data_IF_019688223778
#
_entry.id   IF_019688223778
#
_cell.length_a   1.000
_cell.length_b   1.000
_cell.length_c   1.000
_cell.angle_alpha   90.00
_cell.angle_beta   90.00
_cell.angle_gamma   90.00
#
_symmetry.space_group_name_H-M   'P 1'
#
loop_
_entity.id
_entity.type
_entity.pdbx_description
1 polymer ?
#
# COMPACT_ATOMS: atom_id res chain seq x y z
N UNK A 1 15.32 8.70 13.72
CA UNK A 1 15.13 8.06 12.57
C UNK A 1 15.16 6.66 13.22
N UNK A 2 14.04 5.93 12.67
CA UNK A 2 13.89 4.10 13.58
C UNK A 2 15.14 3.47 12.71
N UNK A 3 15.64 2.59 13.53
CA UNK A 3 16.72 1.72 12.88
C UNK A 3 15.82 0.66 12.70
N UNK A 4 16.15 0.29 11.25
CA UNK A 4 15.03 -0.24 10.22
C UNK A 4 16.09 -1.99 10.33
N UNK A 5 17.20 -2.23 10.48
CA UNK A 5 18.16 -3.45 10.73
C UNK A 5 18.15 -4.08 12.36
N UNK A 6 17.65 -3.76 13.02
CA UNK A 6 17.26 -3.80 14.35
C UNK A 6 15.72 -4.88 14.28
N UNK A 7 15.82 -5.44 15.75
CA UNK A 7 14.56 -5.98 15.79
C UNK A 7 13.43 -5.06 15.73
N UNK A 8 11.72 -4.71 15.37
CA UNK A 8 11.24 -5.97 14.67
C UNK A 8 11.64 -6.43 13.38
N UNK A 9 12.21 -5.48 12.63
CA UNK A 9 12.30 -5.06 10.83
C UNK A 9 13.22 -5.97 10.39
N UNK A 10 14.29 -6.38 11.01
CA UNK A 10 15.55 -7.05 10.61
C UNK A 10 15.94 -6.69 9.03
N UNK A 11 15.75 -5.67 8.72
CA UNK A 11 15.93 -5.48 6.71
C UNK A 11 17.37 -5.24 6.59
N UNK A 12 17.98 -5.71 5.85
CA UNK A 12 19.45 -5.46 5.43
C UNK A 12 19.63 -3.86 4.50
N UNK A 13 20.97 -3.86 4.35
CA UNK A 13 21.05 -2.69 4.02
C UNK A 13 20.29 -1.79 2.64
N UNK A 14 20.23 -2.89 1.87
CA UNK A 14 19.48 -2.42 0.53
C UNK A 14 18.10 -2.04 0.92
N UNK A 15 16.88 -2.79 1.60
CA UNK A 15 15.63 -2.85 2.09
C UNK A 15 15.96 -1.39 2.64
N UNK A 16 16.41 -1.26 3.64
CA UNK A 16 16.49 0.30 4.33
C UNK A 16 16.71 1.72 3.97
N UNK A 17 17.70 1.01 2.77
CA UNK A 17 17.90 1.94 1.69
C UNK A 17 17.04 2.07 0.82
N UNK A 18 16.18 1.02 0.75
CA UNK A 18 14.61 1.37 -0.64
C UNK A 18 14.02 2.05 0.44
N UNK A 19 13.62 1.77 1.37
CA UNK A 19 12.03 2.19 2.74
C UNK A 19 12.65 3.76 2.30
N UNK A 20 14.08 4.43 2.58
CA UNK A 20 14.33 5.84 3.18
C UNK A 20 14.10 6.28 1.54
N UNK A 21 14.76 6.30 0.68
CA UNK A 21 14.66 6.36 -1.04
C UNK A 21 12.76 6.75 -1.31
N UNK A 22 12.58 5.57 -1.16
CA UNK A 22 10.77 5.63 -1.43
C UNK A 22 9.95 6.44 -0.32
N UNK A 23 10.38 6.92 0.41
CA UNK A 23 9.53 8.34 1.03
C UNK A 23 9.99 9.46 0.74
N UNK A 24 11.50 9.31 0.59
CA UNK A 24 11.99 10.74 0.16
C UNK A 24 11.48 11.23 -1.32
N UNK A 25 11.41 10.49 -2.14
CA UNK A 25 10.17 10.34 -3.61
C UNK A 25 9.11 10.95 -2.95
N UNK A 26 8.32 10.84 -2.06
CA UNK A 26 7.10 11.09 -2.08
C UNK A 26 6.22 12.71 -2.11
N UNK A 27 5.84 12.98 -2.59
CA UNK A 27 4.96 14.47 -1.84
C UNK A 27 4.20 13.96 -0.99
N UNK A 28 4.41 15.31 -0.24
CA UNK A 28 3.51 15.83 0.86
C UNK A 28 1.96 15.00 1.05
N UNK A 29 1.47 14.41 0.18
CA UNK A 29 0.06 13.66 -0.08
C UNK A 29 0.27 12.48 -0.12
N UNK A 30 1.19 11.96 -0.83
CA UNK A 30 1.42 10.53 -1.08
C UNK A 30 1.70 9.67 0.51
N UNK A 31 2.17 10.98 1.54
CA UNK A 31 2.57 10.68 2.74
C UNK A 31 1.80 10.22 3.45
N UNK A 32 1.14 11.59 3.57
CA UNK A 32 -0.30 11.65 4.34
C UNK A 32 -0.96 9.90 3.61
N UNK A 33 -1.00 9.87 2.28
CA UNK A 33 -2.14 8.74 2.08
C UNK A 33 -1.65 7.15 2.88
N UNK A 34 -0.46 7.50 2.55
CA UNK A 34 0.49 6.00 3.39
C UNK A 34 0.09 5.28 4.65
N UNK A 35 -0.26 6.58 5.46
CA UNK A 35 -0.89 6.72 7.26
C UNK A 35 -2.13 6.15 7.25
N UNK A 36 -2.84 5.80 6.02
CA UNK A 36 -4.39 5.22 6.09
C UNK A 36 -4.63 4.13 5.52
N UNK A 37 -5.16 3.11 6.39
CA UNK A 37 -5.97 2.20 5.47
C UNK A 37 -7.40 1.99 5.44
N UNK A 38 -7.86 1.80 4.16
CA UNK A 38 -9.14 1.94 3.44
C UNK A 38 -9.75 0.82 3.59
N UNK A 39 -11.41 0.90 4.04
CA UNK A 39 -12.12 -0.22 4.00
C UNK A 39 -12.99 -0.35 2.58
N UNK A 40 -12.41 -1.08 1.96
CA UNK A 40 -12.65 -1.26 0.88
C UNK A 40 -14.67 -2.28 0.98
N UNK A 41 -15.48 -0.86 0.64
CA UNK A 41 -16.69 -1.45 0.57
C UNK A 41 -17.30 -1.97 -0.76
N UNK A 42 -16.74 -2.11 -1.90
CA UNK A 42 -16.64 -2.47 -3.10
C UNK A 42 -15.49 -3.70 -3.97
N UNK A 43 -15.77 -4.44 -4.58
CA UNK A 43 -14.73 -5.37 -5.32
C UNK A 43 -14.25 -4.75 -6.83
N UNK A 44 -14.78 -3.87 -7.10
CA UNK A 44 -14.69 -3.49 -8.54
C UNK A 44 -13.57 -2.88 -8.99
N UNK A 45 -13.12 -2.46 -9.79
CA UNK A 45 -11.82 -2.26 -10.70
C UNK A 45 -11.69 -0.44 -10.34
N UNK A 46 -13.28 0.16 -11.16
CA UNK A 46 -13.34 1.35 -11.14
C UNK A 46 -13.19 1.80 -9.52
N UNK A 47 -13.95 1.24 -8.68
CA UNK A 47 -13.93 2.05 -7.15
C UNK A 47 -12.38 1.34 -6.66
N UNK A 48 -11.52 0.35 -7.08
CA UNK A 48 -9.89 0.65 -6.67
C UNK A 48 -9.36 1.46 -7.37
N UNK A 49 -9.38 1.65 -8.57
CA UNK A 49 -8.77 2.64 -9.10
C UNK A 49 -9.05 4.51 -8.46
N UNK A 50 -9.86 4.46 -7.91
CA UNK A 50 -10.31 5.74 -7.77
C UNK A 50 -9.49 5.56 -6.22
N UNK A 51 -9.61 4.99 -5.27
CA UNK A 51 -9.38 4.94 -4.23
C UNK A 51 -7.75 5.01 -4.20
N UNK A 52 -7.47 4.14 -5.27
CA UNK A 52 -5.91 3.97 -5.46
C UNK A 52 -5.41 5.72 -5.94
N UNK A 53 -5.58 5.94 -7.03
CA UNK A 53 -5.37 7.15 -7.49
C UNK A 53 -5.49 8.29 -7.22
N UNK A 54 -6.45 8.56 -6.29
CA UNK A 54 -6.78 9.64 -5.60
C UNK A 54 -6.16 9.55 -3.93
N UNK A 55 -6.30 8.76 -3.57
CA UNK A 55 -6.15 9.23 -1.81
C UNK A 55 -4.46 8.26 -1.44
N UNK A 56 -3.91 7.22 -2.23
CA UNK A 56 -2.68 6.94 -2.00
C UNK A 56 -2.67 6.25 -1.23
N UNK A 57 -3.58 5.49 -0.61
CA UNK A 57 -3.75 4.55 0.49
C UNK A 57 -2.61 3.43 0.78
N UNK A 58 -2.03 3.64 1.77
CA UNK A 58 -0.87 2.45 2.67
C UNK A 58 -1.42 0.97 2.70
N UNK A 59 -2.88 0.72 2.25
CA UNK A 59 -3.62 -0.86 2.58
C UNK A 59 -4.95 -0.39 2.37
N UNK A 60 -5.21 -1.62 2.09
CA UNK A 60 -6.72 -2.13 1.99
C UNK A 60 -7.20 -2.82 2.82
N UNK A 61 -8.31 -3.02 3.61
CA UNK A 61 -8.89 -4.09 4.49
C UNK A 61 -10.38 -4.08 3.35
N UNK A 62 -10.82 -5.14 3.58
CA UNK A 62 -12.25 -5.62 2.95
C UNK A 62 -12.76 -6.72 3.58
N UNK A 63 -14.21 -7.13 3.45
CA UNK A 63 -14.92 -7.31 4.36
C UNK A 63 -14.83 -8.91 3.29
N UNK A 64 -15.63 -10.00 3.96
CA UNK A 64 -15.13 -11.02 3.90
C UNK A 64 -15.87 -11.65 2.32
N UNK A 65 -15.07 -12.15 1.20
CA UNK A 65 -15.78 -12.85 -0.01
C UNK A 65 -15.06 -13.97 -0.44
N UNK A 66 -15.00 -14.65 -1.40
CA UNK A 66 -14.79 -16.06 -1.93
C UNK A 66 -12.92 -15.64 -2.04
N UNK A 67 -12.06 -16.69 -2.14
CA UNK A 67 -10.79 -16.68 -2.40
C UNK A 67 -10.86 -16.19 -3.75
N UNK A 68 -11.35 -16.62 -4.68
CA UNK A 68 -11.30 -16.07 -6.13
C UNK A 68 -11.27 -14.79 -6.31
N UNK A 69 -12.47 -14.04 -6.19
CA UNK A 69 -13.04 -12.36 -5.63
C UNK A 69 -11.61 -12.08 -4.65
N UNK A 70 -11.09 -12.54 -3.93
CA UNK A 70 -9.80 -11.90 -2.72
C UNK A 70 -8.82 -11.78 -3.94
N UNK A 71 -8.83 -12.90 -4.24
CA UNK A 71 -6.89 -13.09 -5.27
C UNK A 71 -7.30 -11.78 -6.62
N UNK A 72 -8.48 -11.66 -7.11
CA UNK A 72 -8.32 -10.99 -8.03
C UNK A 72 -8.58 -9.33 -7.46
N UNK A 73 -8.52 -9.07 -6.67
CA UNK A 73 -8.95 -7.84 -5.92
C UNK A 73 -7.26 -7.56 -5.32
N UNK A 74 -6.63 -8.11 -5.07
CA UNK A 74 -5.38 -7.96 -4.40
C UNK A 74 -4.48 -7.66 -5.71
N UNK A 75 -4.81 -8.92 -7.17
CA UNK A 75 -3.94 -8.11 -7.96
C UNK A 75 -4.24 -7.34 -8.31
N UNK A 76 -5.34 -7.18 -8.66
CA UNK A 76 -6.24 -5.39 -9.57
C UNK A 76 -4.96 -4.23 -8.70
N UNK A 77 -5.16 -4.34 -7.25
CA UNK A 77 -4.93 -3.31 -6.13
C UNK A 77 -3.06 -3.09 -6.50
N UNK A 78 -2.27 -3.41 -6.49
CA UNK A 78 -1.23 -4.65 -6.67
C UNK A 78 -0.78 -3.52 -7.78
N UNK A 79 -1.14 -3.91 -9.18
CA UNK A 79 -0.68 -3.56 -10.54
C UNK A 79 -0.75 -2.42 -11.13
N UNK A 80 -1.82 -1.29 -10.02
CA UNK A 80 -1.93 0.34 -9.97
C UNK A 80 -1.23 0.35 -9.12
N UNK A 81 -1.31 0.10 -7.93
CA UNK A 81 -0.36 0.67 -6.67
C UNK A 81 1.10 1.33 -6.98
N UNK A 82 1.64 2.31 -6.63
CA UNK A 82 2.84 2.66 -7.08
C UNK A 82 3.86 1.73 -5.80
N UNK A 83 3.14 2.05 -4.98
CA UNK A 83 3.73 1.73 -3.48
C UNK A 83 3.05 0.18 -3.13
N UNK A 84 3.57 -0.75 -3.02
CA UNK A 84 3.11 -2.10 -2.69
C UNK A 84 2.37 -2.31 -1.07
#
# INVERSE_FOLDING_TARGET
>A
MVDLTAKPFHLDAAGAAWVRSTIDAMTPEEKIGQLFINLNTAFTPEYLDHVLGTYHVGGMRFRGADAATVQAHIRHAQSKSKIP
#
